data_IF_666032859887
#
_entry.id   IF_666032859887
#
_cell.length_a   1.000
_cell.length_b   1.000
_cell.length_c   1.000
_cell.angle_alpha   90.00
_cell.angle_beta   90.00
_cell.angle_gamma   90.00
#
_symmetry.space_group_name_H-M   'P 1'
#
loop_
_entity.id
_entity.type
_entity.pdbx_description
1 polymer ?
#
# COMPACT_ATOMS: atom_id res chain seq x y z
N UNK A 1 66.38 -2.14 -7.13
CA UNK A 1 65.09 -2.66 -6.93
C UNK A 1 63.99 -1.78 -5.94
N UNK A 2 63.02 -1.83 -7.15
CA UNK A 2 62.05 -0.11 -6.29
C UNK A 2 60.68 -1.35 -6.62
N UNK A 3 60.38 -1.62 -5.41
CA UNK A 3 59.21 -2.09 -4.89
C UNK A 3 57.84 -1.00 -5.41
N UNK A 4 57.46 -1.17 -6.28
CA UNK A 4 56.09 -0.65 -6.49
C UNK A 4 54.78 -0.76 -5.91
N UNK A 5 54.32 0.14 -4.86
CA UNK A 5 53.38 -0.39 -3.94
C UNK A 5 52.13 0.14 -4.81
N UNK A 6 51.16 -1.11 -5.37
CA UNK A 6 49.89 -0.50 -5.61
C UNK A 6 49.25 -0.56 -4.43
N UNK A 7 48.27 0.87 -4.54
CA UNK A 7 47.21 0.73 -3.18
C UNK A 7 46.17 0.65 -3.97
N UNK A 8 45.37 -0.27 -4.24
CA UNK A 8 43.82 -0.74 -4.47
C UNK A 8 42.94 0.56 -3.79
N UNK A 9 42.50 1.36 -4.07
CA UNK A 9 41.63 2.13 -3.75
C UNK A 9 40.16 1.47 -3.72
N UNK A 10 39.44 0.96 -2.22
CA UNK A 10 38.22 0.58 -2.58
C UNK A 10 37.37 1.67 -2.48
N UNK A 11 37.02 2.00 -3.89
CA UNK A 11 35.77 2.85 -3.99
C UNK A 11 34.38 2.80 -3.23
N UNK A 12 34.37 3.69 -2.34
CA UNK A 12 32.68 3.17 -1.20
C UNK A 12 32.09 4.06 -2.23
N UNK A 13 31.10 3.73 -2.97
CA UNK A 13 29.77 4.34 -3.50
C UNK A 13 29.07 4.44 -2.59
N UNK A 14 28.70 5.71 -2.36
CA UNK A 14 27.64 6.31 -1.58
C UNK A 14 26.28 5.45 -1.12
N UNK A 15 25.81 4.91 -0.40
CA UNK A 15 24.36 4.57 -0.75
C UNK A 15 23.63 5.40 -0.54
N UNK A 16 22.90 6.34 -1.58
CA UNK A 16 21.80 6.78 -1.44
C UNK A 16 20.67 6.46 -0.88
N UNK A 17 19.83 7.28 -0.38
CA UNK A 17 18.54 6.74 0.23
C UNK A 17 17.77 7.02 -0.66
N UNK A 18 16.55 5.67 -0.74
CA UNK A 18 15.57 5.42 -1.86
C UNK A 18 14.68 6.51 -2.20
N UNK A 19 13.88 6.83 -3.30
CA UNK A 19 13.49 7.77 -3.74
C UNK A 19 12.18 7.63 -2.64
N UNK A 20 11.67 8.50 -2.50
CA UNK A 20 9.70 7.96 -1.48
C UNK A 20 8.92 7.35 -2.70
N UNK A 21 9.15 7.74 -3.69
CA UNK A 21 8.08 6.41 -4.74
C UNK A 21 8.81 5.52 -4.67
N UNK A 22 9.50 4.71 -4.49
CA UNK A 22 10.65 3.84 -4.12
C UNK A 22 10.16 2.86 -3.30
N UNK A 23 9.84 3.57 -2.21
CA UNK A 23 9.24 3.51 -0.60
C UNK A 23 8.37 3.17 -0.47
N UNK A 24 7.07 3.95 -1.11
CA UNK A 24 5.37 3.60 -1.67
C UNK A 24 5.77 2.29 -2.27
N UNK A 25 6.08 2.36 -3.35
CA UNK A 25 6.16 1.24 -4.18
C UNK A 25 6.40 -0.21 -3.43
N UNK A 26 6.93 -0.39 -2.23
CA UNK A 26 7.53 -1.19 -1.91
C UNK A 26 6.96 -1.33 -0.65
N UNK A 27 6.24 -0.54 -0.15
CA UNK A 27 5.14 -0.53 1.29
C UNK A 27 3.75 -0.93 0.44
N UNK A 28 3.27 -0.36 -0.64
CA UNK A 28 2.11 -0.69 -1.91
C UNK A 28 2.31 -2.27 -1.94
N UNK A 29 3.46 -2.48 -2.65
CA UNK A 29 3.28 -4.35 -3.51
C UNK A 29 4.36 -5.34 -2.69
N UNK A 30 5.18 -4.85 -2.21
CA UNK A 30 6.27 -5.70 -1.37
C UNK A 30 6.37 -6.33 -0.06
N UNK A 31 5.41 -5.25 0.63
CA UNK A 31 4.95 -5.32 2.00
C UNK A 31 4.34 -6.16 2.38
N UNK A 32 4.04 -6.99 3.91
CA UNK A 32 3.11 -7.75 3.69
C UNK A 32 1.98 -6.85 4.38
N UNK A 33 0.32 -6.98 4.54
CA UNK A 33 -0.24 -6.35 5.29
C UNK A 33 -0.38 -5.75 6.97
N UNK A 34 0.32 -6.23 7.63
CA UNK A 34 0.96 -6.29 9.07
C UNK A 34 1.81 -5.14 9.49
N UNK A 35 2.76 -5.71 8.42
CA UNK A 35 4.25 -4.75 8.46
C UNK A 35 3.90 -3.38 7.59
N UNK A 36 2.86 -3.39 6.81
CA UNK A 36 2.74 -2.10 6.15
C UNK A 36 1.80 -1.35 8.15
N UNK A 37 1.09 -1.46 8.29
CA UNK A 37 0.02 -0.91 9.05
C UNK A 37 1.35 -0.81 10.26
N UNK A 38 2.67 -1.88 10.65
CA UNK A 38 3.51 -1.24 12.04
C UNK A 38 4.31 0.04 11.50
N UNK A 39 4.41 -0.01 9.80
CA UNK A 39 5.40 1.04 9.52
C UNK A 39 4.80 2.04 9.45
N UNK A 40 3.17 2.15 8.96
CA UNK A 40 2.24 3.17 9.24
C UNK A 40 1.74 3.73 10.74
N UNK A 41 2.20 3.08 11.80
CA UNK A 41 1.56 3.47 13.09
C UNK A 41 3.09 4.10 14.25
N UNK A 42 4.02 3.84 13.26
CA UNK A 42 5.41 3.97 13.73
C UNK A 42 5.80 5.52 13.75
N UNK A 43 6.67 6.13 15.26
CA UNK A 43 6.77 7.48 14.88
C UNK A 43 7.97 7.87 14.23
N UNK A 44 8.34 6.96 13.48
CA UNK A 44 9.95 6.80 12.25
C UNK A 44 9.27 6.73 10.86
N UNK A 45 8.16 6.72 10.80
CA UNK A 45 7.56 6.87 9.62
C UNK A 45 7.78 7.86 8.86
N UNK A 46 8.14 7.77 7.30
CA UNK A 46 8.74 7.88 6.46
C UNK A 46 8.29 9.88 6.23
N UNK A 47 7.98 10.67 6.35
CA UNK A 47 8.07 11.70 6.77
C UNK A 47 7.61 12.35 5.12
N UNK A 48 8.18 12.07 4.48
CA UNK A 48 7.72 12.57 2.76
C UNK A 48 6.95 11.30 2.38
N UNK A 49 5.70 10.91 2.94
CA UNK A 49 5.03 10.33 2.43
C UNK A 49 3.67 10.64 3.28
N UNK A 50 2.48 10.79 2.60
CA UNK A 50 1.07 10.64 3.16
C UNK A 50 0.53 9.65 3.92
N UNK A 51 -0.01 9.74 4.96
CA UNK A 51 -0.74 8.58 5.78
C UNK A 51 -1.54 8.48 6.01
N UNK A 52 -2.47 9.60 5.71
CA UNK A 52 -3.35 9.92 6.13
C UNK A 52 -4.80 8.94 5.45
N UNK A 53 -5.21 8.64 6.11
CA UNK A 53 -6.66 7.66 5.67
C UNK A 53 -8.24 8.39 5.73
N UNK A 54 -9.04 8.16 5.10
CA UNK A 54 -10.46 7.81 5.41
C UNK A 54 -11.08 6.71 5.72
N UNK A 55 -10.61 5.79 5.72
CA UNK A 55 -11.03 4.71 6.50
C UNK A 55 -12.09 3.62 5.54
N UNK A 56 -12.26 3.71 4.44
CA UNK A 56 -13.14 2.60 3.68
C UNK A 56 -14.20 3.72 3.58
N UNK A 57 -14.44 5.14 3.54
CA UNK A 57 -15.62 6.20 3.54
C UNK A 57 -16.52 5.95 2.23
N UNK A 58 -16.60 5.04 1.31
CA UNK A 58 -17.35 4.21 0.39
C UNK A 58 -18.71 4.75 0.89
N UNK A 59 -19.67 5.54 0.12
CA UNK A 59 -21.13 5.84 0.34
C UNK A 59 -21.76 4.44 0.51
N UNK A 60 -21.76 3.71 0.05
CA UNK A 60 -22.68 2.87 0.00
C UNK A 60 -22.41 1.35 1.22
N UNK A 61 -21.63 1.73 2.14
CA UNK A 61 -21.15 0.68 3.03
C UNK A 61 -21.25 1.23 4.32
N UNK A 62 -21.75 2.01 4.59
CA UNK A 62 -22.12 3.03 5.85
C UNK A 62 -23.11 2.60 6.66
N UNK A 63 -24.33 2.17 5.79
CA UNK A 63 -25.25 1.64 6.18
C UNK A 63 -25.86 0.20 6.82
N UNK A 64 -24.73 -0.92 6.63
CA UNK A 64 -25.02 -2.35 7.00
C UNK A 64 -24.81 -2.86 8.34
N UNK A 65 -24.43 -1.99 9.00
CA UNK A 65 -24.30 -2.63 10.42
C UNK A 65 -23.34 -3.73 10.66
N UNK A 66 -22.95 -4.83 9.60
CA UNK A 66 -22.31 -6.32 9.35
C UNK A 66 -20.73 -6.21 9.22
N UNK A 67 -19.69 -5.22 9.76
CA UNK A 67 -18.59 -4.86 9.44
C UNK A 67 -17.46 -6.09 9.47
N UNK A 68 -17.40 -6.50 8.20
CA UNK A 68 -15.90 -7.12 8.43
C UNK A 68 -15.18 -6.02 8.66
N UNK A 69 -14.01 -6.18 9.20
CA UNK A 69 -12.94 -5.02 9.33
C UNK A 69 -11.84 -4.90 8.04
N UNK A 70 -12.19 -4.17 7.15
CA UNK A 70 -10.98 -4.30 6.29
C UNK A 70 -10.29 -2.90 6.40
N UNK A 71 -10.51 -2.29 7.57
CA UNK A 71 -9.63 -0.87 8.17
C UNK A 71 -8.17 -0.73 7.54
N UNK A 72 -7.84 -1.81 7.93
CA UNK A 72 -6.46 -1.93 7.42
C UNK A 72 -5.71 -2.12 6.16
N UNK A 73 -6.75 -2.49 5.11
CA UNK A 73 -6.69 -2.95 3.76
C UNK A 73 -7.22 -1.38 3.30
N UNK A 74 -7.84 -0.84 3.90
CA UNK A 74 -8.31 0.61 3.44
C UNK A 74 -7.19 1.78 3.45
N UNK A 75 -6.56 1.70 4.49
CA UNK A 75 -5.58 2.22 5.06
C UNK A 75 -4.42 2.42 3.82
N UNK A 76 -4.07 0.64 3.44
CA UNK A 76 -2.64 0.51 2.60
C UNK A 76 -3.62 1.48 1.06
N UNK A 77 -4.79 1.08 1.20
CA UNK A 77 -5.29 1.34 -0.51
C UNK A 77 -5.27 2.84 -0.51
N UNK A 78 -5.77 3.60 0.40
CA UNK A 78 -5.77 5.82 0.74
C UNK A 78 -4.13 5.71 0.15
N UNK A 79 -3.67 5.07 0.99
CA UNK A 79 -1.58 5.32 1.29
C UNK A 79 -1.38 5.27 -0.32
N UNK A 80 -1.75 3.96 -1.30
CA UNK A 80 -1.60 4.25 -2.48
C UNK A 80 -1.98 5.39 -3.74
N UNK A 81 -3.47 5.84 -3.43
CA UNK A 81 -3.49 6.41 -3.96
C UNK A 81 -3.30 8.12 -3.91
N UNK A 82 -2.93 8.72 -1.94
CA UNK A 82 -2.67 9.50 -2.02
C UNK A 82 -0.92 9.96 -2.20
N UNK A 83 -0.61 8.87 -2.18
CA UNK A 83 1.17 8.84 -2.41
C UNK A 83 1.51 8.89 -4.26
N UNK A 84 0.52 7.74 -4.61
CA UNK A 84 1.31 7.61 -6.10
C UNK A 84 0.35 8.44 -7.04
N UNK A 85 -0.79 9.36 -6.82
CA UNK A 85 -1.31 10.47 -7.59
C UNK A 85 -0.29 11.92 -7.56
N UNK A 86 0.57 11.86 -6.52
CA UNK A 86 1.34 13.33 -6.53
C UNK A 86 2.77 12.82 -7.22
N UNK A 87 3.14 11.76 -7.46
CA UNK A 87 4.57 12.11 -7.62
C UNK A 87 4.78 11.88 -8.89
N UNK A 88 5.74 12.80 -9.31
CA UNK A 88 5.92 13.60 -11.13
C UNK A 88 5.01 14.13 -11.16
N UNK A 89 4.32 14.71 -10.52
CA UNK A 89 2.91 16.06 -10.72
C UNK A 89 2.32 15.28 -11.56
N UNK A 90 2.18 14.22 -11.03
CA UNK A 90 0.99 13.11 -11.16
C UNK A 90 1.32 12.57 -12.51
N UNK A 91 2.29 12.39 -12.95
CA UNK A 91 3.10 11.63 -14.39
C UNK A 91 3.15 10.13 -14.37
N UNK A 92 3.08 9.93 -13.39
CA UNK A 92 2.92 7.95 -12.45
C UNK A 92 1.71 7.68 -12.32
N UNK A 93 0.75 8.51 -12.32
CA UNK A 93 -0.43 8.26 -11.99
C UNK A 93 -1.06 7.93 -13.67
N UNK A 94 -1.79 6.54 -13.10
CA UNK A 94 -2.35 6.30 -14.49
C UNK A 94 -3.60 5.01 -14.42
N UNK A 95 -3.90 4.78 -15.15
CA UNK A 95 -5.43 3.31 -15.24
C UNK A 95 -4.46 1.76 -14.63
N UNK A 96 -3.44 2.04 -15.29
CA UNK A 96 -2.70 0.28 -14.55
C UNK A 96 -2.20 0.43 -13.52
N UNK A 97 -1.64 1.81 -13.12
CA UNK A 97 -1.02 1.70 -11.72
C UNK A 97 -2.67 1.70 -11.01
N UNK A 98 -3.66 2.11 -10.82
CA UNK A 98 -4.70 2.27 -10.14
C UNK A 98 -5.61 1.22 -10.33
N UNK A 99 -5.57 0.30 -11.32
CA UNK A 99 -5.83 -1.31 -10.97
C UNK A 99 -5.66 -2.23 -9.97
N UNK A 100 -3.58 -1.67 -10.21
CA UNK A 100 -2.83 -2.45 -9.45
C UNK A 100 -2.78 -2.37 -8.01
N UNK A 101 -3.11 -0.96 -7.56
CA UNK A 101 -3.57 -0.28 -6.48
C UNK A 101 -4.84 -1.34 -5.82
N UNK A 102 -5.59 -0.91 -7.04
CA UNK A 102 -6.98 -1.55 -6.24
C UNK A 102 -6.75 -3.18 -5.99
N UNK A 103 -6.17 -3.74 -7.31
CA UNK A 103 -6.00 -5.30 -7.08
C UNK A 103 -5.40 -5.50 -5.64
N UNK A 104 -4.34 -4.77 -5.15
CA UNK A 104 -3.85 -5.02 -3.61
C UNK A 104 -4.70 -5.00 -2.67
N UNK A 105 -5.32 -4.35 -2.61
CA UNK A 105 -6.61 -4.05 -2.09
C UNK A 105 -7.33 -4.69 -1.81
N UNK A 106 -7.83 -5.30 -3.21
CA UNK A 106 -8.98 -6.97 -3.03
C UNK A 106 -8.05 -8.03 -2.44
N UNK A 107 -6.86 -8.63 -3.01
CA UNK A 107 -5.97 -9.27 -1.93
C UNK A 107 -5.97 -9.13 0.05
N UNK A 108 -5.43 -7.74 -0.08
CA UNK A 108 -5.71 -8.19 1.78
C UNK A 108 -6.91 -7.83 2.24
N UNK A 109 -8.22 -7.40 2.05
CA UNK A 109 -9.41 -7.44 2.36
C UNK A 109 -9.49 -9.05 2.36
N UNK A 110 -9.45 -9.53 0.48
CA UNK A 110 -9.86 -11.15 1.03
C UNK A 110 -8.90 -11.86 2.03
N UNK A 111 -7.88 -11.58 2.43
CA UNK A 111 -6.93 -12.29 3.25
C UNK A 111 -7.22 -12.19 4.73
N UNK A 112 -7.82 -10.68 4.85
CA UNK A 112 -8.39 -10.88 6.27
C UNK A 112 -10.12 -11.66 6.50
N UNK A 113 -10.44 -12.57 5.56
CA UNK A 113 -11.41 -13.56 5.51
C UNK A 113 -10.57 -14.48 6.07
N UNK A 114 -9.42 -15.14 5.90
CA UNK A 114 -8.94 -16.39 5.63
C UNK A 114 -9.18 -16.92 7.08
N UNK A 115 -9.39 -16.45 8.32
CA UNK A 115 -9.88 -17.05 9.81
C UNK A 115 -11.04 -16.89 9.91
N UNK A 116 -12.00 -16.74 9.15
CA UNK A 116 -13.11 -17.00 9.22
C UNK A 116 -13.91 -18.52 9.35
N UNK A 117 -15.02 -18.75 10.11
CA UNK A 117 -15.85 -19.95 9.78
C UNK A 117 -16.31 -19.76 8.42
N UNK A 118 -16.68 -21.18 7.80
CA UNK A 118 -17.08 -21.09 6.31
C UNK A 118 -17.81 -20.62 6.42
N UNK A 119 -19.46 -20.68 6.98
CA UNK A 119 -20.49 -19.33 5.84
C UNK A 119 -19.96 -17.71 6.41
N UNK A 120 -19.71 -17.84 7.38
CA UNK A 120 -18.78 -16.02 7.32
C UNK A 120 -17.59 -15.98 6.71
N UNK A 121 -17.11 -16.97 6.35
CA UNK A 121 -15.89 -16.59 5.46
C UNK A 121 -16.67 -16.41 3.60
N UNK A 122 -17.45 -16.73 3.33
CA UNK A 122 -18.34 -17.06 2.51
C UNK A 122 -19.11 -15.38 2.26
N UNK A 123 -19.53 -14.87 3.44
CA UNK A 123 -20.09 -13.69 3.52
C UNK A 123 -19.00 -12.16 3.44
N UNK A 124 -17.92 -13.09 4.44
CA UNK A 124 -16.61 -11.64 3.90
C UNK A 124 -16.12 -11.77 2.84
N UNK A 125 -15.63 -12.66 1.83
CA UNK A 125 -15.11 -12.64 0.54
C UNK A 125 -16.39 -12.05 0.22
N UNK A 126 -17.74 -12.19 0.01
CA UNK A 126 -18.30 -11.29 -0.24
C UNK A 126 -18.41 -9.85 -0.43
N UNK A 127 -18.35 -10.12 0.92
CA UNK A 127 -18.35 -7.90 1.05
C UNK A 127 -16.86 -7.29 0.39
N UNK A 128 -15.82 -8.15 0.45
CA UNK A 128 -14.39 -7.73 0.10
C UNK A 128 -14.57 -7.20 -1.36
N UNK A 129 -15.35 -8.53 -2.43
CA UNK A 129 -15.83 -7.98 -3.38
C UNK A 129 -16.67 -7.21 -3.98
N UNK A 130 -17.49 -6.26 -2.88
CA UNK A 130 -18.08 -5.54 -3.40
C UNK A 130 -17.46 -4.29 -2.98
N UNK A 131 -16.68 -4.33 -1.77
CA UNK A 131 -15.46 -3.07 -1.83
C UNK A 131 -14.62 -2.65 -2.67
N UNK A 132 -14.14 -3.86 -3.35
CA UNK A 132 -13.06 -3.86 -4.06
C UNK A 132 -13.82 -3.23 -5.62
N UNK A 133 -15.34 -3.57 -5.98
CA UNK A 133 -16.10 -3.10 -7.45
C UNK A 133 -16.18 -1.59 -6.94
N UNK A 134 -16.55 -1.17 -5.66
CA UNK A 134 -16.82 0.15 -5.10
C UNK A 134 -15.39 1.02 -5.78
N UNK A 135 -14.52 0.85 -5.18
CA UNK A 135 -13.18 1.15 -5.26
C UNK A 135 -13.22 1.41 -7.04
N UNK A 136 -13.51 0.72 -7.59
CA UNK A 136 -12.82 0.47 -9.19
C UNK A 136 -13.85 1.63 -9.67
N UNK A 137 -15.19 1.52 -9.29
CA UNK A 137 -16.06 2.81 -9.90
C UNK A 137 -16.14 3.92 -9.41
N UNK A 138 -15.83 4.31 -8.07
CA UNK A 138 -15.81 5.32 -7.49
C UNK A 138 -14.48 5.81 -6.82
N UNK A 139 -13.30 5.70 -6.78
CA UNK A 139 -12.07 5.55 -6.52
C UNK A 139 -11.41 6.86 -7.36
N UNK A 140 -11.24 8.05 -6.94
CA UNK A 140 -10.32 8.76 -7.40
C UNK A 140 -9.50 9.54 -6.38
N UNK A 141 -8.44 10.10 -6.97
CA UNK A 141 -7.29 10.56 -6.01
C UNK A 141 -7.58 11.64 -5.37
#
# INVERSE_FOLDING_TARGET
MCSLVVSAGLSVTPLSLPSAQTVAETLLFRTSLPAFIATADSPNRDVRLDWGTDGCSAPIVQSTGRSFDFYSACRRHDFGYRNMSRFKNGRVWNETLRLRIDAQFRKDARASCTSKLRLTKIQCLAWAEMYFRTVRRFGAP
#
